data_IF_958188516662
#
_entry.id   IF_958188516662
#
_cell.length_a   1.000
_cell.length_b   1.000
_cell.length_c   1.000
_cell.angle_alpha   90.00
_cell.angle_beta   90.00
_cell.angle_gamma   90.00
#
_symmetry.space_group_name_H-M   'P 1'
#
loop_
_entity.id
_entity.type
_entity.pdbx_description
1 polymer ?
#
# COMPACT_ATOMS: atom_id res chain seq x y z
N UNK A 1 -41.99 43.28 -2.06
CA UNK A 1 -41.38 42.01 -2.90
C UNK A 1 -41.18 41.17 -1.91
N UNK A 2 -42.13 40.05 -1.88
CA UNK A 2 -41.80 38.97 -0.97
C UNK A 2 -40.61 38.19 -1.42
N UNK A 3 -39.94 37.15 -0.50
CA UNK A 3 -39.30 36.69 -0.76
C UNK A 3 -39.19 35.30 -0.76
N UNK A 4 -39.61 34.66 -1.49
CA UNK A 4 -39.92 33.26 -1.71
C UNK A 4 -39.23 32.57 -1.42
N UNK A 5 -39.71 31.91 0.09
CA UNK A 5 -38.59 30.39 0.98
C UNK A 5 -38.71 29.25 -0.01
N UNK A 6 -38.10 28.94 -0.56
CA UNK A 6 -37.43 27.73 -1.28
C UNK A 6 -36.84 26.80 0.02
N UNK A 7 -37.73 26.80 0.82
CA UNK A 7 -37.62 25.73 1.90
C UNK A 7 -37.48 24.06 0.87
N UNK A 8 -36.81 23.59 0.94
CA UNK A 8 -36.86 22.19 0.16
C UNK A 8 -37.74 21.11 1.18
N UNK A 9 -39.32 20.86 0.53
CA UNK A 9 -39.96 19.91 1.56
C UNK A 9 -39.34 18.46 1.81
N UNK A 10 -38.55 18.09 2.66
CA UNK A 10 -38.50 17.20 3.36
C UNK A 10 -39.00 16.01 2.62
N UNK A 11 -38.80 14.61 1.93
CA UNK A 11 -39.62 13.83 1.38
C UNK A 11 -39.74 13.25 2.85
N UNK A 12 -40.95 12.48 2.92
CA UNK A 12 -41.54 11.57 4.41
C UNK A 12 -40.99 10.16 3.57
N UNK A 13 -40.60 10.00 5.24
CA UNK A 13 -39.64 8.44 4.89
C UNK A 13 -40.53 7.45 3.85
N UNK A 14 -41.74 7.21 4.38
CA UNK A 14 -42.21 6.10 3.27
C UNK A 14 -42.50 6.59 1.76
N UNK A 15 -42.03 7.22 1.35
CA UNK A 15 -41.73 8.08 0.03
C UNK A 15 -40.27 7.33 -0.49
N UNK A 16 -39.66 7.54 0.40
CA UNK A 16 -38.03 7.57 0.57
C UNK A 16 -38.00 5.94 0.15
N UNK A 17 -38.15 5.13 1.55
CA UNK A 17 -37.77 3.78 1.39
C UNK A 17 -39.50 3.05 1.20
N UNK A 18 -39.71 2.18 0.25
CA UNK A 18 -40.46 1.70 0.01
C UNK A 18 -40.37 -0.37 0.17
N UNK A 19 -40.17 -1.07 0.90
CA UNK A 19 -40.14 -2.02 1.65
C UNK A 19 -40.33 -2.80 0.48
N UNK A 20 -39.88 -3.30 -0.62
CA UNK A 20 -40.86 -4.21 -2.19
C UNK A 20 -40.38 -5.98 -0.99
N UNK A 21 -41.06 -7.11 -1.25
CA UNK A 21 -40.60 -8.09 -0.93
C UNK A 21 -40.25 -8.78 -2.26
N UNK A 22 -39.26 -8.32 -2.76
CA UNK A 22 -38.73 -8.87 -3.63
C UNK A 22 -36.77 -9.39 -2.89
N UNK A 23 -36.72 -10.83 -3.72
CA UNK A 23 -35.68 -11.40 -3.02
C UNK A 23 -34.20 -10.12 -3.33
N UNK A 24 -33.16 -10.50 -2.07
CA UNK A 24 -32.17 -9.48 -2.50
C UNK A 24 -31.25 -10.07 -4.16
N UNK A 25 -31.03 -9.17 -4.84
CA UNK A 25 -30.56 -9.44 -6.01
C UNK A 25 -29.20 -9.76 -5.54
N UNK A 26 -28.20 -10.98 -5.92
CA UNK A 26 -27.51 -11.34 -6.05
C UNK A 26 -25.89 -10.50 -6.42
N UNK A 27 -26.57 -10.30 -7.84
CA UNK A 27 -25.34 -9.22 -8.28
C UNK A 27 -25.23 -8.53 -7.82
N UNK A 28 -25.64 -7.55 -6.93
CA UNK A 28 -25.48 -6.52 -6.07
C UNK A 28 -24.23 -5.93 -5.34
N UNK A 29 -23.41 -7.47 -5.30
CA UNK A 29 -22.10 -7.28 -4.59
C UNK A 29 -20.85 -8.11 -5.37
N UNK A 30 -20.98 -8.00 -6.94
CA UNK A 30 -20.22 -9.06 -7.33
C UNK A 30 -18.49 -9.56 -6.47
N UNK A 31 -18.43 -11.02 -6.49
CA UNK A 31 -17.25 -10.81 -5.88
C UNK A 31 -15.77 -10.09 -6.87
N UNK A 32 -15.14 -9.74 -5.45
CA UNK A 32 -14.26 -8.57 -5.87
C UNK A 32 -13.24 -9.31 -7.14
N UNK A 33 -12.82 -9.09 -7.96
CA UNK A 33 -11.80 -9.15 -9.21
C UNK A 33 -10.72 -8.28 -8.30
N UNK A 34 -9.35 -9.72 -8.31
CA UNK A 34 -7.86 -9.65 -8.51
C UNK A 34 -7.42 -8.85 -9.37
N UNK A 35 -6.74 -7.33 -8.84
CA UNK A 35 -6.06 -6.48 -10.12
C UNK A 35 -5.11 -7.45 -10.39
N UNK A 36 -4.72 -7.02 -11.61
CA UNK A 36 -3.57 -7.68 -12.07
C UNK A 36 -2.44 -7.49 -11.91
N UNK A 37 -1.33 -8.17 -11.69
CA UNK A 37 -0.38 -8.24 -10.68
C UNK A 37 0.74 -7.88 -11.38
N UNK A 38 1.35 -6.70 -11.21
CA UNK A 38 2.58 -6.08 -11.61
C UNK A 38 3.78 -7.61 -12.21
N UNK A 39 3.61 -8.42 -11.11
CA UNK A 39 4.63 -9.22 -10.97
C UNK A 39 4.44 -10.53 -11.36
N UNK A 40 4.77 -12.05 -12.14
CA UNK A 40 4.11 -12.79 -11.38
C UNK A 40 4.81 -13.49 -10.24
N UNK A 41 3.40 -14.08 -9.39
CA UNK A 41 3.71 -14.53 -8.18
C UNK A 41 4.36 -15.69 -8.02
N UNK A 42 4.41 -16.50 -9.21
CA UNK A 42 5.21 -17.76 -9.45
C UNK A 42 6.59 -17.72 -9.71
N UNK A 43 7.08 -16.45 -10.36
CA UNK A 43 8.04 -16.28 -10.81
C UNK A 43 9.17 -15.97 -9.24
N UNK A 44 9.52 -16.77 -8.70
CA UNK A 44 10.53 -16.70 -7.83
C UNK A 44 12.07 -15.86 -8.10
N UNK A 45 11.92 -14.32 -7.70
CA UNK A 45 13.03 -13.82 -8.00
C UNK A 45 13.85 -13.30 -6.40
N UNK A 46 14.06 -14.13 -5.50
CA UNK A 46 14.48 -14.51 -4.26
C UNK A 46 15.58 -14.92 -4.42
N UNK A 47 16.82 -14.63 -5.34
CA UNK A 47 18.29 -14.87 -4.76
C UNK A 47 18.41 -15.26 -3.42
N UNK A 48 18.68 -16.13 -2.62
CA UNK A 48 18.34 -16.93 -1.40
C UNK A 48 19.29 -15.62 -0.55
N UNK A 49 20.59 -14.96 -1.37
CA UNK A 49 21.69 -13.94 -1.25
C UNK A 49 21.29 -12.72 -1.42
N UNK A 50 20.73 -11.94 -0.38
CA UNK A 50 20.61 -10.73 -1.15
C UNK A 50 21.63 -9.79 -1.76
N UNK A 51 21.06 -9.05 -2.92
CA UNK A 51 22.28 -8.07 -3.52
C UNK A 51 23.36 -7.46 -2.34
N UNK A 52 24.55 -7.80 -3.35
CA UNK A 52 25.66 -6.28 -2.14
C UNK A 52 25.22 -4.78 -2.22
N UNK A 53 24.91 -4.03 -1.11
CA UNK A 53 24.77 -2.83 -1.56
C UNK A 53 25.89 -1.80 -1.97
N UNK A 54 25.06 -0.76 -2.97
CA UNK A 54 24.95 -0.24 -3.80
C UNK A 54 24.83 1.31 -2.80
N UNK A 55 26.14 2.19 -3.06
CA UNK A 55 25.34 3.39 -2.69
C UNK A 55 24.70 4.43 -3.76
N UNK A 56 24.13 5.41 -3.21
CA UNK A 56 22.73 5.99 -4.07
C UNK A 56 22.98 7.11 -3.33
N UNK A 57 22.46 8.41 -4.44
CA UNK A 57 22.73 10.12 -4.05
C UNK A 57 21.57 10.07 -2.57
N UNK A 58 21.05 9.42 -1.63
CA UNK A 58 20.61 9.22 -0.39
C UNK A 58 21.29 8.73 0.36
N UNK A 59 21.62 7.58 -0.03
CA UNK A 59 22.56 6.60 0.78
C UNK A 59 23.91 6.56 0.76
N UNK A 60 24.97 7.49 1.27
CA UNK A 60 26.34 7.12 1.45
C UNK A 60 26.71 5.87 2.25
N UNK A 61 27.85 5.69 1.90
CA UNK A 61 28.79 4.65 3.18
C UNK A 61 29.23 5.50 4.14
N UNK A 62 29.04 6.82 4.56
CA UNK A 62 29.58 7.44 5.26
C UNK A 62 27.59 7.74 6.17
N UNK A 63 26.96 7.84 5.70
CA UNK A 63 25.66 7.40 6.45
C UNK A 63 25.15 6.12 7.10
N UNK A 64 25.47 5.43 6.10
CA UNK A 64 25.53 3.52 6.86
C UNK A 64 26.74 3.70 7.87
N UNK A 65 27.86 4.00 8.03
CA UNK A 65 28.57 4.06 9.33
C UNK A 65 28.69 4.32 10.48
N UNK A 66 27.84 5.34 10.23
CA UNK A 66 26.79 6.06 11.22
C UNK A 66 26.22 5.11 12.37
N UNK A 67 25.50 4.75 11.74
CA UNK A 67 24.12 3.45 12.05
C UNK A 67 24.95 2.17 13.05
N UNK A 68 24.37 2.24 14.01
CA UNK A 68 24.64 1.02 15.07
C UNK A 68 23.64 -0.47 14.44
N UNK A 69 24.42 -1.24 13.94
CA UNK A 69 23.35 -2.27 14.06
C UNK A 69 23.77 -3.54 14.92
N UNK A 70 24.09 -3.06 16.25
CA UNK A 70 25.01 -3.75 17.04
C UNK A 70 25.75 -4.35 17.42
N UNK A 71 26.72 -5.35 18.63
CA UNK A 71 28.01 -5.41 18.48
C UNK A 71 28.23 -6.36 17.49
N UNK A 72 29.29 -6.60 17.22
CA UNK A 72 30.23 -7.20 16.06
C UNK A 72 29.89 -8.88 16.40
N UNK A 73 29.21 -9.31 15.21
CA UNK A 73 29.05 -10.69 14.95
C UNK A 73 27.24 -10.83 15.58
N UNK A 74 26.67 -9.92 15.37
CA UNK A 74 25.16 -9.70 15.74
C UNK A 74 23.98 -9.72 14.32
N UNK A 75 25.07 -9.80 13.35
CA UNK A 75 24.02 -9.96 12.17
C UNK A 75 25.08 -10.98 11.01
N UNK A 76 24.23 -11.45 10.17
CA UNK A 76 25.40 -12.03 9.11
C UNK A 76 25.40 -11.28 8.04
N UNK A 77 26.49 -11.49 7.27
CA UNK A 77 26.62 -10.47 6.23
C UNK A 77 26.10 -10.44 5.36
N UNK A 78 24.79 -11.35 4.84
CA UNK A 78 23.86 -11.46 4.10
C UNK A 78 22.64 -10.60 5.14
N UNK A 79 22.36 -10.38 6.59
CA UNK A 79 21.66 -10.01 7.15
C UNK A 79 22.10 -8.03 7.19
N UNK A 80 23.24 -7.91 7.10
CA UNK A 80 23.67 -6.81 7.08
C UNK A 80 23.65 -6.34 5.25
N UNK A 81 23.39 -6.76 4.35
CA UNK A 81 23.15 -6.16 2.79
C UNK A 81 21.53 -6.27 2.80
N UNK A 82 20.79 -7.15 3.58
CA UNK A 82 19.64 -7.00 3.65
C UNK A 82 18.79 -5.65 4.18
N UNK A 83 19.48 -5.43 5.08
CA UNK A 83 19.37 -3.83 6.43
C UNK A 83 19.78 -2.85 5.62
N UNK A 84 20.94 -2.65 5.03
CA UNK A 84 21.57 -1.63 4.33
C UNK A 84 20.49 -1.32 2.70
N UNK A 85 20.03 -2.24 1.74
CA UNK A 85 19.11 -2.20 0.99
C UNK A 85 17.51 -2.18 1.74
N UNK A 86 16.72 -2.46 2.35
CA UNK A 86 16.06 -1.63 3.35
C UNK A 86 15.84 -0.06 3.43
N UNK A 87 17.10 0.01 4.00
CA UNK A 87 17.25 1.45 4.50
C UNK A 87 17.07 2.28 2.79
N UNK A 88 17.73 1.85 1.84
CA UNK A 88 17.73 2.44 0.58
C UNK A 88 16.47 2.51 0.11
N UNK A 89 15.81 1.53 0.15
CA UNK A 89 14.09 1.56 -0.44
C UNK A 89 13.81 2.23 0.40
N UNK A 90 13.57 2.33 1.62
CA UNK A 90 12.59 3.69 2.45
C UNK A 90 13.23 4.73 2.17
N UNK A 91 14.36 5.30 1.92
CA UNK A 91 14.69 6.56 1.49
C UNK A 91 14.41 6.82 0.00
N UNK A 92 13.70 5.78 -1.28
CA UNK A 92 13.29 5.98 -1.87
C UNK A 92 11.59 6.12 -1.79
N UNK A 93 10.80 7.12 -1.39
CA UNK A 93 9.57 7.30 -1.46
C UNK A 93 9.18 6.46 -2.81
N UNK A 94 8.49 5.44 -2.39
CA UNK A 94 7.61 4.54 -3.73
C UNK A 94 7.72 5.03 -4.81
N UNK A 95 8.57 4.95 -5.86
CA UNK A 95 8.67 4.82 -6.90
C UNK A 95 8.92 3.33 -7.43
N UNK A 96 7.47 2.86 -7.39
CA UNK A 96 7.35 1.60 -7.95
C UNK A 96 7.03 1.52 -9.86
N UNK A 97 7.57 1.11 -10.09
CA UNK A 97 7.39 1.14 -11.95
C UNK A 97 6.18 0.00 -11.56
#
# INVERSE_FOLDING_TARGET
>A
MEAQSHAAKYKSVLKIFRPVNEAMPQDLNPPLERPELSRDPYETPLSPNPPLFIETLKVTEERISMINFGPFGWLSEEETNLLEKYYITKGKGYSLL
#
